data_IF_569600441123
#
_entry.id   IF_569600441123
#
_cell.length_a   1.000
_cell.length_b   1.000
_cell.length_c   1.000
_cell.angle_alpha   90.00
_cell.angle_beta   90.00
_cell.angle_gamma   90.00
#
_symmetry.space_group_name_H-M   'P 1'
#
loop_
_entity.id
_entity.type
_entity.pdbx_description
1 polymer ?
#
# COMPACT_ATOMS: atom_id res chain seq x y z
N UNK A 1 -5.35 18.18 10.92
CA UNK A 1 -4.97 16.67 11.08
C UNK A 1 -4.02 15.95 10.35
N UNK A 2 -4.14 14.87 11.12
CA UNK A 2 -3.06 13.78 10.28
C UNK A 2 -3.67 13.15 9.21
N UNK A 3 -3.07 13.19 8.11
CA UNK A 3 -3.97 12.65 6.62
C UNK A 3 -3.50 11.10 6.59
N UNK A 4 -4.96 10.05 6.46
CA UNK A 4 -4.38 8.57 6.45
C UNK A 4 -4.96 7.89 5.34
N UNK A 5 -3.73 7.85 4.39
CA UNK A 5 -4.49 7.14 3.46
C UNK A 5 -4.52 5.95 3.45
N UNK A 6 -6.23 5.15 3.49
CA UNK A 6 -6.56 4.08 3.53
C UNK A 6 -6.60 3.34 1.90
N UNK A 7 -5.89 2.35 1.89
CA UNK A 7 -6.04 1.71 0.49
C UNK A 7 -6.70 0.39 0.53
N UNK A 8 -7.47 0.27 -0.01
CA UNK A 8 -8.60 -1.17 -0.13
C UNK A 8 -8.26 -1.87 -1.57
N UNK A 9 -8.00 -2.70 -1.33
CA UNK A 9 -7.30 -4.10 -1.96
C UNK A 9 -8.13 -5.63 -1.37
N UNK A 10 -9.64 -5.25 -0.83
CA UNK A 10 -10.27 -6.10 -0.73
C UNK A 10 -11.46 -6.33 -2.14
N UNK A 11 -10.84 -7.57 -2.92
CA UNK A 11 -11.26 -7.82 -3.96
C UNK A 11 -12.93 -8.18 -4.18
N UNK A 12 -12.99 -8.69 -2.86
CA UNK A 12 -14.77 -9.44 -2.70
C UNK A 12 -15.32 -8.48 -2.41
N UNK A 13 -15.51 -7.12 -2.33
CA UNK A 13 -15.70 -5.70 -1.49
C UNK A 13 -16.33 -6.23 -0.21
N UNK A 14 -17.87 -6.01 -0.60
CA UNK A 14 -18.46 -6.25 1.18
C UNK A 14 -18.79 -7.69 1.21
N UNK A 15 -18.08 -8.52 1.14
CA UNK A 15 -17.96 -9.69 1.29
C UNK A 15 -17.06 -10.71 1.37
N UNK A 16 -15.86 -9.36 1.87
CA UNK A 16 -14.45 -9.36 2.02
C UNK A 16 -14.49 -9.37 3.67
N UNK A 17 -13.66 -10.09 4.50
CA UNK A 17 -13.42 -10.41 5.82
C UNK A 17 -12.23 -9.20 6.47
N UNK A 18 -11.52 -9.56 4.62
CA UNK A 18 -10.29 -7.97 5.33
C UNK A 18 -10.74 -6.63 5.49
N UNK A 19 -11.70 -6.69 4.52
CA UNK A 19 -12.34 -5.15 4.63
C UNK A 19 -13.58 -4.85 5.56
N UNK A 20 -13.96 -5.76 6.12
CA UNK A 20 -14.88 -5.65 7.34
C UNK A 20 -13.89 -5.16 8.55
N UNK A 21 -12.59 -5.90 8.75
CA UNK A 21 -11.75 -5.72 9.99
C UNK A 21 -11.42 -4.04 9.64
N UNK A 22 -10.87 -3.68 8.39
CA UNK A 22 -10.31 -2.29 8.10
C UNK A 22 -11.29 -1.67 8.08
N UNK A 23 -12.47 -1.66 7.96
CA UNK A 23 -13.71 -0.59 8.09
C UNK A 23 -13.94 -0.40 9.54
N UNK A 24 -13.89 -1.52 10.65
CA UNK A 24 -14.31 -0.90 12.08
C UNK A 24 -12.82 -0.60 12.45
N UNK A 25 -11.30 -0.81 11.87
CA UNK A 25 -9.90 -0.34 11.89
C UNK A 25 -10.05 1.48 11.96
N UNK A 26 -10.86 1.96 10.47
CA UNK A 26 -11.05 2.86 10.14
C UNK A 26 -12.25 3.71 10.54
N UNK A 27 -12.79 3.10 11.07
CA UNK A 27 -13.59 4.29 11.92
C UNK A 27 -13.75 4.40 13.40
N UNK A 28 -12.64 3.32 14.06
CA UNK A 28 -12.19 3.69 15.54
C UNK A 28 -10.94 5.26 15.21
N UNK A 29 -10.31 5.09 14.04
CA UNK A 29 -9.52 6.42 13.77
C UNK A 29 -10.21 7.38 13.78
N UNK A 30 -11.28 7.17 12.86
CA UNK A 30 -12.25 8.73 12.84
C UNK A 30 -13.04 9.12 13.76
N UNK A 31 -13.39 8.44 14.48
CA UNK A 31 -13.86 8.23 16.05
C UNK A 31 -13.31 9.73 17.03
N UNK A 32 -11.84 8.98 17.00
CA UNK A 32 -10.67 9.73 17.70
C UNK A 32 -10.39 11.26 16.89
N UNK A 33 -11.25 11.90 15.83
CA UNK A 33 -11.22 13.53 15.45
C UNK A 33 -9.47 13.73 14.81
N UNK A 34 -8.66 13.04 15.47
CA UNK A 34 -7.18 13.28 14.91
C UNK A 34 -7.16 12.88 13.35
N UNK A 35 -7.56 12.34 12.63
CA UNK A 35 -6.98 11.71 11.56
C UNK A 35 -8.68 12.49 10.17
N UNK A 36 -7.56 12.55 9.16
CA UNK A 36 -8.26 12.43 7.89
C UNK A 36 -8.66 12.14 7.23
N UNK A 37 -9.55 11.03 6.94
CA UNK A 37 -9.47 9.37 5.91
C UNK A 37 -9.45 10.04 4.56
N UNK A 38 -8.59 9.23 3.92
CA UNK A 38 -8.38 9.41 2.09
C UNK A 38 -8.65 8.40 1.98
N UNK A 39 -9.96 7.91 1.05
CA UNK A 39 -10.17 6.59 0.86
C UNK A 39 -9.40 6.15 -0.82
N UNK A 40 -8.42 5.10 -1.11
CA UNK A 40 -8.34 4.25 -1.99
C UNK A 40 -9.04 3.20 -2.77
N UNK A 41 -10.06 2.86 -3.22
CA UNK A 41 -10.37 1.55 -3.39
C UNK A 41 -9.72 1.01 -4.88
N UNK A 42 -8.90 0.48 -4.68
CA UNK A 42 -7.80 -0.45 -6.16
C UNK A 42 -9.01 -0.90 -7.07
N UNK A 43 -9.97 -1.93 -6.78
CA UNK A 43 -10.83 -2.36 -7.88
C UNK A 43 -11.60 -0.98 -8.51
N UNK A 44 -11.48 0.18 -8.18
CA UNK A 44 -11.97 1.19 -9.03
C UNK A 44 -11.00 2.30 -9.20
N UNK A 45 -10.32 1.49 -9.55
CA UNK A 45 -8.67 2.76 -10.19
C UNK A 45 -8.61 2.13 -11.49
N UNK A 46 -7.70 2.64 -12.25
CA UNK A 46 -7.58 2.63 -13.82
C UNK A 46 -5.74 2.04 -13.89
N UNK A 47 -5.46 1.10 -13.21
CA UNK A 47 -4.33 0.51 -12.49
C UNK A 47 -3.85 -0.39 -13.71
N UNK A 48 -2.70 0.60 -14.53
CA UNK A 48 -2.28 -0.46 -15.41
C UNK A 48 -0.57 -1.02 -14.77
N UNK A 49 -0.51 -3.00 -15.47
CA UNK A 49 0.46 -2.90 -14.93
C UNK A 49 1.89 -3.05 -15.88
N UNK A 50 3.18 -3.28 -15.74
CA UNK A 50 4.12 -2.55 -16.37
C UNK A 50 4.38 -3.88 -17.77
N UNK A 51 3.69 -2.96 -18.75
CA UNK A 51 4.17 -3.61 -20.38
C UNK A 51 5.21 -3.24 -20.17
N UNK A 52 6.31 -3.40 -21.56
CA UNK A 52 7.23 -2.78 -22.01
C UNK A 52 6.97 -0.79 -22.41
N UNK A 53 5.53 -0.76 -23.21
CA UNK A 53 5.14 0.17 -23.71
C UNK A 53 4.80 1.31 -22.24
N UNK A 54 4.52 1.08 -21.24
CA UNK A 54 3.99 1.46 -20.11
C UNK A 54 5.34 1.85 -19.54
N UNK A 55 6.20 1.02 -19.50
CA UNK A 55 7.39 1.68 -18.69
C UNK A 55 8.40 2.34 -19.49
N UNK A 56 8.72 2.41 -21.10
CA UNK A 56 8.96 3.40 -21.61
C UNK A 56 8.21 4.63 -21.42
N UNK A 57 6.94 4.73 -21.42
CA UNK A 57 6.32 6.08 -21.12
C UNK A 57 6.58 6.51 -20.12
N UNK A 58 6.93 5.75 -18.60
CA UNK A 58 6.83 6.13 -17.48
C UNK A 58 8.68 6.75 -17.50
N UNK A 59 9.56 6.35 -18.35
CA UNK A 59 11.07 6.46 -18.31
C UNK A 59 11.33 8.11 -19.08
N UNK A 60 10.59 8.02 -20.13
CA UNK A 60 10.67 9.00 -20.44
C UNK A 60 9.86 10.23 -20.29
N UNK A 61 8.86 10.38 -19.50
CA UNK A 61 8.28 11.37 -18.40
C UNK A 61 9.24 11.85 -17.84
N UNK A 62 10.20 10.96 -16.91
CA UNK A 62 11.25 11.06 -16.09
C UNK A 62 12.52 11.78 -16.69
N UNK A 63 12.49 11.38 -17.56
CA UNK A 63 13.86 11.84 -18.27
C UNK A 63 13.65 13.46 -18.58
N UNK A 64 12.59 13.43 -18.64
CA UNK A 64 11.42 14.96 -19.21
C UNK A 64 11.72 15.70 -17.85
N UNK A 65 11.57 15.28 -16.78
CA UNK A 65 11.34 15.93 -15.19
C UNK A 65 9.86 15.98 -14.92
N UNK A 66 9.28 15.22 -15.71
CA UNK A 66 7.60 16.02 -15.80
C UNK A 66 7.03 14.54 -14.40
N UNK A 67 7.20 15.45 -12.99
CA UNK A 67 6.96 14.70 -11.83
C UNK A 67 5.45 14.73 -11.76
N UNK A 68 5.05 15.76 -11.88
CA UNK A 68 3.40 16.60 -12.05
C UNK A 68 2.63 15.40 -13.11
N UNK A 69 2.73 14.69 -13.95
CA UNK A 69 2.14 14.02 -14.51
C UNK A 69 1.06 12.90 -14.12
N UNK A 70 -0.08 13.04 -14.59
CA UNK A 70 -1.22 12.23 -14.00
C UNK A 70 -0.66 10.80 -13.78
N UNK A 71 0.39 10.40 -14.22
CA UNK A 71 0.68 8.99 -14.26
C UNK A 71 1.40 8.66 -12.69
N UNK A 72 1.52 9.89 -12.42
CA UNK A 72 2.01 9.39 -11.13
C UNK A 72 1.37 10.27 -9.69
N UNK A 73 0.23 10.36 -9.90
CA UNK A 73 -0.86 10.70 -8.85
C UNK A 73 -0.79 9.96 -7.58
N UNK A 74 -0.46 8.35 -7.90
CA UNK A 74 -0.31 7.39 -6.75
C UNK A 74 0.90 7.51 -5.77
N UNK A 75 1.91 7.76 -6.52
CA UNK A 75 3.04 8.36 -5.75
C UNK A 75 3.31 9.08 -5.29
N UNK A 76 2.18 10.58 -5.27
CA UNK A 76 2.62 11.61 -4.62
C UNK A 76 1.37 11.14 -3.49
N UNK A 77 0.08 10.77 -3.93
CA UNK A 77 -0.85 10.76 -2.86
C UNK A 77 -0.37 9.71 -2.01
N UNK A 78 1.17 8.81 -1.83
CA UNK A 78 1.26 7.89 -1.14
C UNK A 78 2.51 8.34 -0.40
N UNK A 79 3.58 9.18 -1.28
CA UNK A 79 4.53 10.21 -0.71
C UNK A 79 3.91 11.14 0.42
N UNK A 80 2.36 11.62 0.22
CA UNK A 80 1.96 12.98 1.17
C UNK A 80 1.10 12.71 2.03
N UNK A 81 0.68 11.11 2.35
CA UNK A 81 -0.02 10.84 3.61
C UNK A 81 0.86 10.73 4.82
N UNK A 82 0.50 10.80 6.20
CA UNK A 82 1.07 10.80 7.15
C UNK A 82 1.11 9.81 7.49
N UNK A 83 0.14 8.77 7.44
CA UNK A 83 -0.20 7.38 7.62
C UNK A 83 -0.77 6.50 6.62
N UNK A 84 -0.15 5.22 6.21
CA UNK A 84 -0.59 4.31 5.27
C UNK A 84 -1.72 3.36 6.08
N UNK A 85 -2.91 2.77 5.39
CA UNK A 85 -3.17 1.38 6.04
C UNK A 85 -3.22 0.82 4.76
N UNK A 86 -3.31 -0.08 4.73
CA UNK A 86 -3.41 -1.06 3.44
C UNK A 86 -4.34 -2.34 4.29
N UNK A 87 -5.59 -2.48 3.42
CA UNK A 87 -6.55 -4.05 3.62
C UNK A 87 -6.33 -4.73 1.95
N UNK A 88 -6.06 -5.88 2.44
CA UNK A 88 -6.05 -7.02 1.51
C UNK A 88 -6.12 -8.68 2.11
N UNK A 89 -6.99 -9.25 1.40
CA UNK A 89 -7.25 -10.47 1.85
C UNK A 89 -5.78 -11.46 1.48
N UNK A 90 -5.49 -12.46 2.16
CA UNK A 90 -4.02 -13.43 2.25
C UNK A 90 -4.97 -14.24 1.07
N UNK A 91 -3.90 -14.23 0.19
CA UNK A 91 -4.26 -15.44 -1.15
C UNK A 91 -2.95 -14.98 -1.59
N UNK A 92 -2.95 -16.58 -2.12
CA UNK A 92 -1.53 -17.40 -2.29
C UNK A 92 0.02 -16.87 -1.82
N UNK A 93 -0.52 -17.61 -0.47
CA UNK A 93 0.36 -17.25 0.81
C UNK A 93 0.98 -15.47 0.82
N UNK A 94 0.13 -14.31 -0.19
CA UNK A 94 0.47 -13.12 0.09
C UNK A 94 -0.60 -12.46 -0.45
N UNK A 95 -0.48 -11.50 -1.03
CA UNK A 95 -2.23 -10.54 -1.22
C UNK A 95 -2.65 -10.50 -2.62
N UNK A 96 -3.50 -10.48 -3.53
CA UNK A 96 -3.98 -9.75 -4.71
C UNK A 96 -2.79 -9.29 -5.33
N UNK A 97 -2.87 -9.96 -6.78
CA UNK A 97 -1.96 -9.06 -7.92
C UNK A 97 -2.03 -7.49 -7.63
N UNK A 98 -2.91 -7.44 -8.16
CA UNK A 98 -4.01 -5.68 -7.95
C UNK A 98 -2.90 -4.78 -6.97
N UNK A 99 -2.77 -5.51 -5.71
CA UNK A 99 -1.84 -5.09 -5.11
C UNK A 99 -0.41 -4.62 -5.30
N UNK A 100 -0.25 -5.44 -5.77
CA UNK A 100 1.58 -5.26 -6.21
C UNK A 100 1.59 -4.53 -7.81
N UNK A 101 0.92 -4.33 -8.46
CA UNK A 101 0.44 -3.28 -9.52
C UNK A 101 0.42 -1.97 -8.75
N UNK A 102 0.29 -1.89 -8.14
CA UNK A 102 -0.20 -0.85 -7.31
C UNK A 102 0.98 -0.64 -6.59
N UNK A 103 1.78 -1.00 -6.18
CA UNK A 103 2.92 -1.22 -5.48
C UNK A 103 4.00 -0.86 -6.55
N UNK A 104 3.66 -1.24 -8.01
CA UNK A 104 4.46 -1.02 -8.88
C UNK A 104 4.74 0.68 -9.32
N UNK A 105 3.46 0.64 -9.19
CA UNK A 105 3.20 2.45 -9.64
C UNK A 105 3.67 3.19 -8.36
N UNK A 106 3.85 2.85 -7.17
CA UNK A 106 4.23 3.37 -6.31
C UNK A 106 5.72 3.74 -6.71
N UNK A 107 6.49 2.68 -6.68
CA UNK A 107 7.80 3.19 -7.28
C UNK A 107 8.77 3.99 -8.27
N UNK A 108 8.31 5.59 -7.34
CA UNK A 108 8.61 6.57 -9.10
C UNK A 108 9.74 7.01 -8.31
N UNK A 109 11.08 7.01 -8.25
CA UNK A 109 12.79 7.30 -8.15
C UNK A 109 12.20 9.15 -8.23
N UNK A 110 12.87 10.04 -6.88
CA UNK A 110 12.26 11.63 -7.02
C UNK A 110 10.68 11.78 -6.43
N UNK A 111 10.04 10.61 -6.43
CA UNK A 111 8.68 10.92 -5.26
C UNK A 111 8.54 10.00 -4.12
N UNK A 112 8.53 8.79 -4.42
CA UNK A 112 8.17 7.73 -2.90
C UNK A 112 10.18 7.27 -2.77
N UNK A 113 10.89 7.32 -3.64
CA UNK A 113 12.26 6.92 -3.26
C UNK A 113 13.21 8.07 -3.83
N UNK A 114 14.64 7.69 -3.57
CA UNK A 114 15.77 8.57 -4.57
C UNK A 114 16.85 7.60 -3.96
N UNK A 115 17.68 7.33 -4.96
CA UNK A 115 18.53 6.17 -5.30
C UNK A 115 19.98 7.18 -5.64
N UNK A 116 21.18 7.23 -4.87
CA UNK A 116 22.84 8.35 -5.19
C UNK A 116 23.52 6.93 -4.65
N UNK A 117 24.75 7.74 -4.95
CA UNK A 117 25.92 6.98 -4.31
C UNK A 117 26.16 6.60 -2.69
N UNK A 118 25.45 6.76 -2.17
CA UNK A 118 25.28 7.15 -0.67
C UNK A 118 23.97 5.81 -0.49
N UNK A 119 22.98 5.74 -1.65
CA UNK A 119 22.06 4.34 -1.28
C UNK A 119 20.92 4.97 -1.12
N UNK A 120 20.07 4.03 -0.85
CA UNK A 120 18.36 4.07 -1.26
C UNK A 120 18.14 5.01 -0.01
N UNK A 121 17.39 5.89 -0.24
CA UNK A 121 16.40 6.90 0.80
C UNK A 121 15.30 7.03 0.46
N UNK A 122 14.05 6.26 0.82
CA UNK A 122 12.60 6.65 0.96
C UNK A 122 12.39 8.24 1.30
N UNK A 123 11.38 8.70 0.56
CA UNK A 123 10.55 9.96 0.62
C UNK A 123 9.70 10.09 1.16
N UNK A 124 8.89 8.94 1.31
CA UNK A 124 7.26 9.32 1.88
C UNK A 124 7.06 9.88 3.58
N UNK A 125 6.37 10.54 3.60
CA UNK A 125 6.16 11.54 4.98
C UNK A 125 5.46 10.23 5.73
N UNK A 126 4.89 9.54 5.60
CA UNK A 126 4.62 8.33 6.51
C UNK A 126 5.35 7.88 7.58
N UNK A 127 4.92 8.13 8.47
CA UNK A 127 5.90 7.95 9.63
C UNK A 127 5.34 6.12 10.28
N UNK A 128 4.25 5.72 9.76
CA UNK A 128 3.64 4.32 10.24
C UNK A 128 2.61 3.73 9.02
N UNK A 129 3.14 2.57 8.78
CA UNK A 129 2.38 1.51 7.61
C UNK A 129 1.87 0.76 8.21
N UNK A 130 0.20 0.09 8.84
CA UNK A 130 -0.91 -1.03 9.30
C UNK A 130 -1.31 -1.74 7.94
N UNK A 131 -0.96 -3.10 7.79
CA UNK A 131 -1.66 -3.71 7.27
C UNK A 131 -2.50 -4.33 8.04
N UNK A 132 -3.99 -4.81 7.01
CA UNK A 132 -5.04 -5.04 7.60
C UNK A 132 -5.43 -6.64 6.94
N UNK A 133 -5.13 -7.87 7.37
CA UNK A 133 -5.60 -8.53 6.31
C UNK A 133 -6.70 -10.06 7.16
N UNK A 134 -7.35 -10.67 6.23
CA UNK A 134 -8.11 -12.03 6.96
C UNK A 134 -7.28 -13.50 6.60
N UNK A 135 -7.35 -14.16 7.41
CA UNK A 135 -6.76 -15.83 6.46
C UNK A 135 -7.68 -16.78 7.42
N UNK A 136 -8.39 -18.04 6.77
CA UNK A 136 -8.77 -18.66 6.58
C UNK A 136 -7.98 -19.83 7.71
N UNK A 137 -6.87 -20.12 7.56
CA UNK A 137 -5.40 -20.86 8.23
C UNK A 137 -5.01 -19.66 9.27
N UNK A 138 -3.88 -20.66 9.95
CA UNK A 138 -3.27 -19.66 10.98
C UNK A 138 -1.31 -19.64 10.25
N UNK A 139 -1.29 -18.28 10.26
CA UNK A 139 -0.12 -18.18 9.72
C UNK A 139 0.55 -17.05 10.16
N UNK A 140 0.80 -16.61 10.98
CA UNK A 140 1.43 -15.80 11.73
C UNK A 140 2.89 -16.40 12.36
N UNK A 141 3.27 -15.64 12.14
CA UNK A 141 5.35 -16.31 12.46
C UNK A 141 5.72 -17.74 11.43
N UNK A 142 4.54 -18.10 10.51
CA UNK A 142 4.80 -19.16 9.44
C UNK A 142 5.71 -18.90 8.32
N UNK A 143 6.52 -18.69 7.98
CA UNK A 143 7.87 -19.02 7.11
C UNK A 143 6.44 -18.93 5.21
N UNK A 144 5.47 -19.59 5.70
CA UNK A 144 4.85 -19.16 4.05
C UNK A 144 3.53 -17.81 4.20
N UNK A 145 4.09 -16.91 5.37
CA UNK A 145 3.22 -15.61 5.08
C UNK A 145 4.17 -14.70 4.39
N UNK A 146 4.00 -13.90 3.31
CA UNK A 146 4.87 -13.23 2.66
C UNK A 146 4.58 -12.47 2.00
N UNK A 147 3.10 -12.24 2.47
CA UNK A 147 2.23 -10.70 2.59
C UNK A 147 2.56 -9.52 2.83
N UNK A 148 2.63 -9.85 4.39
CA UNK A 148 3.32 -8.61 5.91
C UNK A 148 4.62 -8.20 5.28
N UNK A 149 5.85 -9.93 5.34
CA UNK A 149 6.71 -9.34 4.94
C UNK A 149 7.49 -8.57 4.07
N UNK A 150 6.81 -8.69 2.77
CA UNK A 150 7.13 -8.04 1.57
C UNK A 150 6.53 -6.52 2.12
N UNK A 151 5.56 -6.32 2.75
CA UNK A 151 5.04 -4.80 2.88
C UNK A 151 5.94 -4.30 3.81
N UNK A 152 6.10 -4.94 4.90
CA UNK A 152 7.35 -4.88 5.89
C UNK A 152 8.81 -3.48 4.78
N UNK A 153 9.19 -4.08 4.09
CA UNK A 153 10.44 -4.31 3.47
C UNK A 153 9.79 -2.92 2.41
N UNK A 154 8.85 -2.64 1.97
CA UNK A 154 8.38 -1.79 1.09
C UNK A 154 7.71 -0.79 2.13
N UNK A 155 7.63 -0.60 3.61
CA UNK A 155 7.45 0.19 4.46
C UNK A 155 9.14 0.90 4.37
N UNK A 156 10.64 0.49 4.61
CA UNK A 156 11.36 0.56 4.71
C UNK A 156 12.05 1.10 3.37
N UNK A 157 11.90 0.43 2.70
CA UNK A 157 11.96 1.11 1.30
C UNK A 157 11.87 2.74 0.96
N UNK A 158 10.30 2.52 1.37
CA UNK A 158 9.96 4.37 1.35
C UNK A 158 10.48 5.02 2.44
N UNK A 159 10.89 4.69 3.43
CA UNK A 159 11.50 5.24 4.81
C UNK A 159 10.09 5.58 5.58
N UNK A 160 9.72 4.44 5.73
CA UNK A 160 8.15 4.72 6.49
C UNK A 160 8.97 3.63 7.80
N UNK A 161 9.37 4.48 9.07
CA UNK A 161 9.86 3.75 10.35
C UNK A 161 9.43 2.65 10.87
N UNK A 162 7.84 2.51 10.80
CA UNK A 162 7.01 1.79 11.80
C UNK A 162 6.32 0.38 10.82
N UNK A 163 5.81 -0.30 10.76
CA UNK A 163 5.15 -1.08 10.44
C UNK A 163 4.38 -2.30 11.28
N UNK A 164 2.94 -2.19 10.93
CA UNK A 164 2.20 -3.23 12.21
C UNK A 164 1.41 -4.31 10.89
N UNK A 165 1.19 -5.19 11.56
CA UNK A 165 0.11 -6.11 10.77
C UNK A 165 -0.80 -6.72 11.76
N UNK A 166 -2.09 -6.69 11.59
CA UNK A 166 -3.41 -7.11 12.27
C UNK A 166 -3.68 -8.07 11.43
N UNK A 167 -4.00 -9.34 11.75
CA UNK A 167 -4.53 -10.63 10.96
C UNK A 167 -5.27 -11.10 11.81
N UNK A 168 -6.89 -11.33 11.07
CA UNK A 168 -7.41 -12.11 11.74
C UNK A 168 -7.07 -13.71 10.92
N UNK A 169 -6.95 -14.49 11.72
CA UNK A 169 -6.48 -15.57 11.51
C UNK A 169 -7.74 -17.20 11.80
N UNK A 170 -7.74 -18.06 11.13
CA UNK A 170 -8.33 -19.20 11.38
C UNK A 170 -10.03 -19.02 11.11
N UNK A 171 -10.14 -18.01 10.38
CA UNK A 171 -11.66 -18.20 9.97
C UNK A 171 -12.03 -19.30 9.29
N UNK A 172 -11.40 -20.36 8.76
CA UNK A 172 -11.99 -21.43 8.15
C UNK A 172 -11.92 -22.67 8.79
N UNK A 173 -11.02 -23.06 10.18
CA UNK A 173 -10.66 -24.25 10.85
C UNK A 173 -12.12 -23.96 11.93
#
# INVERSE_FOLDING_TARGET
>A
MKKVLFVDCCIRREASRSKELAEYFIQKLEETGAYEIERLCLMDENLSYFSEGFFLQREALLAEGKFDHPRFRYAHRFAAADKIVIAAPFWDLSFPALLKVYIENLCVDGITFHSDETGLHGLCKADHMVFLTARGGIYTDSPMEQGARYLEQMAAFFGIAKFDCVAAEGLDI
#
